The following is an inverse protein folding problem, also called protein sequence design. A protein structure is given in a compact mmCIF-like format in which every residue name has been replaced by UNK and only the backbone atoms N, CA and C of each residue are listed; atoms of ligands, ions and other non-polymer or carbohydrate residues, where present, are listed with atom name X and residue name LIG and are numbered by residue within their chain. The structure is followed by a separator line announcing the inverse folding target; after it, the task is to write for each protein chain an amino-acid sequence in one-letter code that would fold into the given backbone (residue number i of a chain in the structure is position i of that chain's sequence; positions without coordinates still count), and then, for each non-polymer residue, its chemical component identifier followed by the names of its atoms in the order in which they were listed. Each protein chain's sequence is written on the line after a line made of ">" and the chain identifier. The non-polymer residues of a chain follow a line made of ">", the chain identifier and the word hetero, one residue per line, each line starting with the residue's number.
data_IF_081194333654
#
_entry.id   IF_081194333654
#
_cell.length_a   1.000
_cell.length_b   1.000
_cell.length_c   1.000
_cell.angle_alpha   90.00
_cell.angle_beta   90.00
_cell.angle_gamma   90.00
#
_symmetry.space_group_name_H-M   'P 1'
#
loop_
_entity.id
_entity.type
_entity.pdbx_description
1 polymer ?
#
# COMPACT_ATOMS: atom_id res chain seq x y z
N UNK A 1 -1.70 14.39 6.84
CA UNK A 1 -3.66 13.67 6.81
C UNK A 1 -3.41 12.52 6.64
N UNK A 2 -4.75 11.43 7.34
CA UNK A 2 -4.76 10.41 7.49
C UNK A 2 -5.88 10.13 6.90
N UNK A 3 -6.58 9.36 5.97
CA UNK A 3 -7.55 8.31 5.53
C UNK A 3 -8.12 6.97 5.68
N UNK A 4 -9.18 6.40 6.51
CA UNK A 4 -8.40 5.13 6.79
C UNK A 4 -9.59 4.26 6.21
N UNK A 5 -9.21 3.06 5.72
CA UNK A 5 -10.65 2.37 5.06
C UNK A 5 -10.35 0.57 5.79
N UNK A 6 -11.51 0.21 6.02
CA UNK A 6 -11.25 -1.12 6.36
C UNK A 6 -11.63 -2.03 5.31
N UNK A 7 -12.03 -1.90 4.05
CA UNK A 7 -11.87 -2.45 3.47
C UNK A 7 -11.12 -1.57 1.60
N UNK A 8 -10.61 -3.03 0.64
CA UNK A 8 -10.52 -1.93 -0.45
C UNK A 8 -11.46 -1.52 -1.05
N UNK A 9 -12.74 -1.37 -1.10
CA UNK A 9 -13.61 -1.34 -2.04
C UNK A 9 -13.96 0.54 -0.86
N UNK A 10 -13.96 0.69 -0.08
CA UNK A 10 -14.47 1.68 1.26
C UNK A 10 -12.64 3.10 0.55
N UNK A 11 -12.00 1.99 0.27
CA UNK A 11 -10.82 2.80 0.15
C UNK A 11 -10.69 3.25 -1.38
N UNK A 12 -11.00 2.66 -2.50
CA UNK A 12 -11.63 3.27 -3.94
C UNK A 12 -12.34 4.22 -3.33
N UNK A 13 -13.91 4.50 -2.81
CA UNK A 13 -14.21 5.20 -2.60
C UNK A 13 -13.68 6.59 -2.06
N UNK A 14 -13.28 6.06 -0.93
CA UNK A 14 -12.76 7.53 0.08
C UNK A 14 -11.41 8.21 -1.13
N UNK A 15 -10.77 7.42 -2.00
CA UNK A 15 -9.66 7.93 -3.04
C UNK A 15 -10.63 8.43 -4.09
N UNK A 16 -12.17 8.66 -4.52
CA UNK A 16 -12.23 9.26 -5.54
C UNK A 16 -12.69 10.52 -4.96
N UNK A 17 -13.09 9.98 -3.82
CA UNK A 17 -14.14 11.26 -3.19
C UNK A 17 -13.09 12.49 -2.69
N UNK A 18 -11.92 12.04 -2.25
CA UNK A 18 -11.43 13.33 -1.65
C UNK A 18 -10.39 14.21 -2.52
N UNK A 19 -10.83 15.24 -2.70
CA UNK A 19 -10.25 16.41 -3.55
C UNK A 19 -8.33 16.61 -3.33
N UNK A 20 -7.91 16.37 -1.97
CA UNK A 20 -6.43 16.38 -2.03
C UNK A 20 -5.65 15.40 -2.16
N UNK A 21 -4.45 15.52 -2.27
CA UNK A 21 -3.34 14.62 -2.56
C UNK A 21 -2.90 13.32 -1.46
N UNK A 22 -3.36 12.18 -2.31
CA UNK A 22 -2.83 10.96 -1.39
C UNK A 22 -1.55 10.71 -2.45
N UNK A 23 -0.52 11.20 -1.22
CA UNK A 23 0.87 10.69 -1.51
C UNK A 23 1.11 9.32 -1.13
N UNK A 24 0.56 8.48 -0.30
CA UNK A 24 1.31 7.34 0.01
C UNK A 24 -0.50 6.27 -0.06
N UNK A 25 0.08 5.20 -0.55
CA UNK A 25 -1.15 3.98 0.28
C UNK A 25 -0.32 3.16 1.20
N UNK A 26 -0.67 2.91 2.25
CA UNK A 26 -0.13 1.75 2.80
C UNK A 26 -1.32 0.65 3.34
N UNK A 27 -1.15 -0.61 2.77
CA UNK A 27 -2.04 -1.17 2.39
C UNK A 27 -1.85 -2.91 3.09
N UNK A 28 -2.05 -3.65 3.33
CA UNK A 28 -1.86 -5.40 3.39
C UNK A 28 -1.84 -6.05 2.16
N UNK A 29 -1.26 -6.79 1.89
CA UNK A 29 -1.49 -7.82 0.89
C UNK A 29 -2.64 -8.66 0.53
N UNK A 30 -2.68 -9.37 1.39
CA UNK A 30 -3.90 -10.33 0.88
C UNK A 30 -4.42 -9.42 2.39
N UNK A 31 -6.05 -9.30 1.48
CA UNK A 31 -7.04 -8.91 1.72
C UNK A 31 -7.95 -9.27 1.20
N UNK A 32 -9.61 -9.88 1.79
CA UNK A 32 -10.86 -9.98 1.24
C UNK A 32 -11.18 -8.99 -0.35
N UNK A 33 -11.74 -9.67 -0.71
CA UNK A 33 -12.88 -9.19 -2.27
C UNK A 33 -11.52 -8.70 -3.08
N UNK A 34 -10.08 -8.24 -2.83
CA UNK A 34 -9.18 -8.18 -3.46
C UNK A 34 -7.55 -7.90 -2.81
N UNK A 35 -6.77 -8.17 -3.41
CA UNK A 35 -5.41 -7.79 -3.14
C UNK A 35 -4.75 -6.69 -2.86
N UNK A 36 -4.26 -5.89 -2.01
CA UNK A 36 -3.40 -5.05 -2.01
C UNK A 36 -2.91 -4.43 -3.32
N UNK A 37 -2.32 -5.28 -3.83
CA UNK A 37 -1.43 -5.08 -5.04
C UNK A 37 -2.62 -4.76 -6.12
N UNK A 38 -3.97 -5.48 -6.26
CA UNK A 38 -4.79 -5.34 -7.02
C UNK A 38 -5.79 -3.53 -6.65
N UNK A 39 -6.13 -3.03 -5.64
CA UNK A 39 -6.26 -1.72 -5.06
C UNK A 39 -5.03 -0.64 -5.50
N UNK A 40 -3.70 -0.84 -5.05
CA UNK A 40 -2.80 0.35 -5.88
C UNK A 40 -2.80 -0.25 -7.29
N UNK A 41 -2.83 -1.07 -7.89
CA UNK A 41 -3.40 -0.81 -9.95
C UNK A 41 -4.58 0.18 -9.78
N UNK A 42 -5.34 -0.08 -9.33
CA UNK A 42 -6.84 0.99 -9.57
C UNK A 42 -6.45 2.39 -9.02
N UNK A 43 -6.12 2.34 -7.73
CA UNK A 43 -5.52 3.94 -7.15
C UNK A 43 -4.59 4.19 -8.07
N UNK A 44 -3.83 3.73 -8.71
CA UNK A 44 -2.54 4.52 -9.20
C UNK A 44 -2.70 4.96 -10.83
N UNK A 45 -4.08 4.38 -11.48
CA UNK A 45 -4.63 4.83 -12.50
C UNK A 45 -5.28 6.17 -12.72
N UNK A 46 -5.92 5.96 -11.12
CA UNK A 46 -6.41 7.50 -10.79
C UNK A 46 -5.72 8.47 -10.33
N UNK A 47 -4.78 8.03 -9.55
CA UNK A 47 -3.48 9.09 -9.04
C UNK A 47 -1.95 8.56 -9.44
N UNK A 48 -1.83 8.66 -10.94
CA UNK A 48 -0.65 8.47 -11.12
C UNK A 48 1.04 8.96 -10.28
N UNK A 49 0.60 9.92 -8.85
CA UNK A 49 1.80 9.80 -8.17
C UNK A 49 1.90 9.44 -6.81
N UNK A 50 0.78 8.42 -6.83
CA UNK A 50 0.38 7.40 -5.48
C UNK A 50 1.60 6.51 -5.57
N UNK A 51 2.14 6.54 -4.69
CA UNK A 51 3.00 5.71 -4.27
C UNK A 51 2.43 4.41 -3.21
N UNK A 52 3.11 3.44 -2.89
CA UNK A 52 2.63 2.49 -2.16
C UNK A 52 3.27 1.71 -1.69
N UNK A 53 3.17 1.33 0.02
CA UNK A 53 4.09 0.74 0.83
C UNK A 53 3.31 -0.41 1.14
N UNK A 54 3.34 -1.98 0.64
CA UNK A 54 2.57 -2.93 1.17
C UNK A 54 3.06 -3.60 2.56
N UNK A 55 1.95 -4.37 3.42
CA UNK A 55 2.54 -5.21 4.50
C UNK A 55 1.85 -6.29 4.30
N UNK A 56 2.72 -7.15 5.03
CA UNK A 56 2.33 -8.82 5.08
C UNK A 56 2.80 -9.26 6.03
N UNK A 57 2.26 -10.34 6.82
CA UNK A 57 2.51 -10.99 8.58
C UNK A 57 2.83 -12.69 7.22
N UNK A 58 2.99 -12.64 5.83
CA UNK A 58 3.08 -14.01 5.18
C UNK A 58 4.63 -13.88 4.99
N UNK A 59 4.82 -15.40 4.67
CA UNK A 59 6.44 -15.45 3.88
C UNK A 59 6.48 -15.06 3.08
N UNK A 60 8.02 -14.61 2.76
CA UNK A 60 7.75 -14.08 1.24
C UNK A 60 7.61 -14.71 0.20
N UNK A 61 7.61 -15.98 0.09
CA UNK A 61 7.43 -16.85 -0.60
C UNK A 61 5.81 -17.01 -1.19
N UNK A 62 4.81 -16.18 -0.17
CA UNK A 62 3.97 -16.47 -0.89
C UNK A 62 3.28 -14.66 -1.21
N UNK A 63 4.22 -14.12 -0.49
CA UNK A 63 4.04 -12.55 -1.51
C UNK A 63 4.55 -12.37 -2.60
N UNK A 64 5.64 -13.10 -3.37
CA UNK A 64 6.31 -13.55 -4.41
C UNK A 64 5.34 -13.61 -5.00
N UNK A 65 4.31 -14.84 -4.79
CA UNK A 65 3.59 -14.88 -6.41
C UNK A 65 2.14 -14.11 -6.07
N UNK A 66 1.88 -12.94 -5.41
CA UNK A 66 1.25 -11.29 -5.48
C UNK A 66 2.24 -10.89 -6.32
N UNK A 67 3.44 -10.79 -6.10
CA UNK A 67 4.42 -9.77 -7.27
C UNK A 67 4.86 -8.83 -6.31
N UNK A 68 4.90 -8.60 -5.22
CA UNK A 68 4.96 -7.63 -4.01
C UNK A 68 6.13 -7.62 -3.96
N UNK A 69 7.63 -8.48 -4.25
CA UNK A 69 8.87 -8.29 -4.40
C UNK A 69 9.48 -7.89 -5.44
N UNK A 70 8.62 -7.60 -6.86
CA UNK A 70 9.25 -6.24 -7.80
C UNK A 70 10.07 -5.62 -7.76
N UNK A 71 10.79 -5.01 -8.62
CA UNK A 71 11.85 -4.22 -8.45
C UNK A 71 11.41 -3.02 -7.87
N UNK A 72 11.19 -2.04 -7.34
CA UNK A 72 10.67 -0.33 -7.08
C UNK A 72 9.37 -1.02 -5.95
N UNK A 73 8.82 -1.85 -5.32
CA UNK A 73 7.76 -2.26 -4.54
C UNK A 73 8.30 -1.95 -3.12
N UNK A 74 7.50 -0.93 -2.26
CA UNK A 74 7.95 -1.25 -0.68
C UNK A 74 7.39 -1.90 0.18
N UNK A 75 7.94 -2.89 0.54
CA UNK A 75 7.36 -3.64 1.62
C UNK A 75 7.71 -3.84 3.08
N UNK A 76 6.96 -3.66 3.98
CA UNK A 76 6.93 -3.93 5.22
C UNK A 76 6.80 -5.77 5.86
N UNK A 77 7.51 -5.84 6.70
CA UNK A 77 6.93 -7.93 6.95
C UNK A 77 6.37 -7.18 8.30
N UNK A 78 5.19 -8.15 8.86
CA UNK A 78 4.43 -7.96 9.98
C UNK A 78 5.55 -9.34 10.93
N UNK A 79 5.67 -8.78 12.12
CA UNK A 79 5.12 -7.91 12.69
C UNK A 79 6.37 -6.92 12.60
N UNK A 80 6.06 -5.71 13.00
CA UNK A 80 6.97 -4.53 13.21
C UNK A 80 7.30 -3.65 14.37
N UNK A 81 7.91 -2.83 14.61
CA UNK A 81 7.88 -1.70 15.17
C UNK A 81 7.30 -0.84 14.94
N UNK A 82 6.87 0.78 15.30
CA UNK A 82 6.50 1.61 15.14
C UNK A 82 7.68 2.58 14.36
N UNK A 83 9.67 1.91 14.76
CA UNK A 83 10.47 2.32 14.34
C UNK A 83 11.07 2.48 12.68
N UNK A 84 10.63 1.17 12.32
CA UNK A 84 10.45 0.09 11.27
C UNK A 84 9.20 0.75 10.78
N UNK A 85 8.48 1.06 10.71
CA UNK A 85 6.70 1.50 10.13
C UNK A 85 7.36 3.15 9.67
N UNK A 86 8.12 4.07 10.96
CA UNK A 86 8.45 5.26 10.54
C UNK A 86 9.24 5.40 9.30
N UNK A 87 10.31 4.56 9.16
CA UNK A 87 11.70 4.45 8.67
C UNK A 87 10.83 3.61 6.90
N UNK A 88 10.39 2.79 6.83
CA UNK A 88 9.33 2.91 5.63
C UNK A 88 8.77 3.62 4.61
N UNK A 89 7.49 4.12 5.50
CA UNK A 89 7.01 5.12 5.06
C UNK A 89 7.77 7.03 4.41
N UNK A 90 8.98 6.78 5.36
CA UNK A 90 9.89 7.86 4.77
C UNK A 90 10.52 7.54 3.80
N UNK A 91 10.86 6.60 4.13
CA UNK A 91 11.66 5.84 2.26
C UNK A 91 10.95 6.20 0.88
N UNK A 92 9.16 5.50 1.52
CA UNK A 92 8.78 5.50 0.32
C UNK A 92 8.14 6.95 -0.22
N UNK A 93 7.87 7.59 0.67
CA UNK A 93 7.07 9.02 0.64
C UNK A 93 8.49 9.55 -0.35
N UNK A 94 9.89 9.95 0.37
CA UNK A 94 10.90 9.92 -0.73
C UNK A 94 11.24 9.65 -2.11
N UNK A 95 11.04 8.33 -2.64
CA UNK A 95 11.00 7.61 -3.24
C UNK A 95 12.39 7.87 -4.01
N UNK A 96 12.47 6.80 -5.35
CA UNK A 96 13.62 6.97 -5.76
C UNK A 96 14.23 8.16 -6.42
#
# INVERSE_FOLDING_TARGET
>A
TTLAADSPNQALQLAESHEGAIHLLLTDVIMPEMSGRDLWRRLSALRPDLKCLFMSGYTANVIAHHGVLDEGVHFLQKPFSKEELATKLREALQGP
#
